data_IF_268305793418
#
_entry.id   IF_268305793418
#
_cell.length_a   1.000
_cell.length_b   1.000
_cell.length_c   1.000
_cell.angle_alpha   90.00
_cell.angle_beta   90.00
_cell.angle_gamma   90.00
#
_symmetry.space_group_name_H-M   'P 1'
#
loop_
_entity.id
_entity.type
_entity.pdbx_description
1 polymer ?
#
# COMPACT_ATOMS: atom_id res chain seq x y z
N UNK A 1 73.50 36.35 -9.75
CA UNK A 1 73.08 37.67 -9.76
C UNK A 1 71.39 37.31 -10.18
N UNK A 2 70.91 36.63 -8.47
CA UNK A 2 70.22 37.71 -7.53
C UNK A 2 69.49 39.10 -7.65
N UNK A 3 68.25 38.78 -7.76
CA UNK A 3 67.19 39.48 -6.38
C UNK A 3 66.03 39.40 -6.55
N UNK A 4 65.14 39.04 -5.66
CA UNK A 4 64.84 39.53 -4.47
C UNK A 4 64.53 40.54 -4.52
N UNK A 5 62.93 41.10 -3.97
CA UNK A 5 62.18 40.55 -2.96
C UNK A 5 61.09 41.25 -2.60
N UNK A 6 60.04 41.15 -1.96
CA UNK A 6 59.37 41.91 -1.08
C UNK A 6 59.15 43.21 -0.49
N UNK A 7 58.44 43.87 0.28
CA UNK A 7 57.34 44.36 1.12
C UNK A 7 55.92 44.29 1.18
N UNK A 8 55.19 43.40 2.05
CA UNK A 8 54.47 43.74 3.08
C UNK A 8 54.65 45.70 3.46
N UNK A 9 53.54 45.69 4.05
CA UNK A 9 52.93 46.79 4.82
C UNK A 9 51.18 47.22 4.74
N UNK A 10 50.47 46.35 5.41
CA UNK A 10 50.00 46.89 6.94
C UNK A 10 48.92 48.37 7.21
N UNK A 11 48.19 47.84 7.48
CA UNK A 11 47.04 48.86 8.55
C UNK A 11 45.96 48.99 7.32
N UNK A 12 44.61 49.22 8.21
CA UNK A 12 43.45 49.07 8.74
C UNK A 12 43.14 50.92 8.50
N UNK A 13 41.97 51.10 8.09
CA UNK A 13 41.23 52.27 8.75
C UNK A 13 40.09 52.84 8.37
N UNK A 14 38.99 52.64 8.94
CA UNK A 14 37.72 53.40 9.01
C UNK A 14 36.48 53.67 7.52
N UNK A 15 35.73 53.68 7.42
CA UNK A 15 34.11 53.81 7.62
C UNK A 15 34.53 55.58 6.95
N UNK A 16 33.65 56.06 6.29
CA UNK A 16 32.77 57.31 6.17
C UNK A 16 31.38 57.22 5.55
N UNK A 17 30.85 57.87 6.71
CA UNK A 17 29.22 58.18 6.83
C UNK A 17 29.18 59.18 5.10
N UNK A 18 28.11 58.77 4.42
CA UNK A 18 27.66 60.03 3.23
C UNK A 18 26.35 60.46 4.32
N UNK A 19 26.65 61.84 4.36
CA UNK A 19 25.89 62.94 4.70
C UNK A 19 24.46 63.22 3.53
N UNK A 20 23.57 62.92 4.11
CA UNK A 20 22.59 63.87 3.28
C UNK A 20 22.07 65.19 3.07
N UNK A 21 21.94 65.47 1.90
CA UNK A 21 21.22 66.74 1.49
C UNK A 21 19.79 67.19 1.72
N UNK A 22 19.97 68.70 2.38
CA UNK A 22 19.32 69.35 2.58
C UNK A 22 18.10 70.00 2.22
N UNK A 23 16.60 69.55 2.08
CA UNK A 23 15.89 70.27 1.34
C UNK A 23 15.64 71.76 1.25
N UNK A 24 15.50 72.31 0.00
CA UNK A 24 14.86 73.66 -0.40
C UNK A 24 14.65 73.58 -1.30
N UNK A 25 13.06 73.67 -1.69
CA UNK A 25 12.49 74.74 -2.62
C UNK A 25 11.23 74.26 -2.47
N UNK A 26 10.63 75.65 -2.38
CA UNK A 26 9.04 75.87 -1.86
C UNK A 26 7.51 75.55 -3.20
N UNK A 27 7.70 74.90 -3.01
CA UNK A 27 6.42 74.71 -4.33
C UNK A 27 4.85 74.53 -3.68
N UNK A 28 4.26 75.87 -3.92
CA UNK A 28 2.65 75.95 -3.24
C UNK A 28 1.51 74.79 -4.20
N UNK A 29 1.08 74.40 -3.37
CA UNK A 29 0.39 73.27 -3.25
C UNK A 29 -1.38 73.14 -4.09
N UNK A 30 -1.67 72.96 -5.39
CA UNK A 30 -3.36 73.45 -5.20
C UNK A 30 -4.27 71.87 -5.10
N UNK A 31 -5.31 72.29 -4.79
CA UNK A 31 -6.28 71.54 -4.48
C UNK A 31 -6.63 70.05 -4.51
N UNK A 32 -5.53 69.61 -6.03
CA UNK A 32 -5.47 68.64 -6.48
C UNK A 32 -3.90 67.70 -6.57
N UNK A 33 -3.36 68.57 -5.83
CA UNK A 33 -2.12 67.46 -6.10
C UNK A 33 -1.93 66.09 -5.24
N UNK A 34 -2.45 65.29 -5.62
CA UNK A 34 -1.91 63.53 -5.19
C UNK A 34 -0.27 63.45 -4.72
N UNK A 35 0.35 63.20 -3.78
CA UNK A 35 1.34 62.43 -3.28
C UNK A 35 1.99 61.48 -4.36
N UNK A 36 2.88 61.60 -5.11
CA UNK A 36 3.90 60.03 -5.63
C UNK A 36 3.62 58.66 -5.19
N UNK A 37 2.75 57.97 -5.02
CA UNK A 37 3.26 56.16 -4.58
C UNK A 37 4.40 55.80 -4.40
N UNK A 38 5.16 56.19 -3.25
CA UNK A 38 6.61 55.64 -3.19
C UNK A 38 6.11 54.38 -2.76
N UNK A 39 6.96 52.98 -3.36
CA UNK A 39 7.07 51.16 -2.99
C UNK A 39 7.83 51.85 -1.59
N UNK A 40 7.75 51.53 -0.32
CA UNK A 40 8.17 51.48 0.69
C UNK A 40 8.13 49.78 1.36
N UNK A 41 9.16 48.82 0.62
CA UNK A 41 9.59 47.85 0.91
C UNK A 41 10.47 47.83 2.23
N UNK A 42 9.71 47.69 3.41
CA UNK A 42 10.48 47.84 5.08
C UNK A 42 9.91 47.91 6.01
N UNK A 43 9.60 47.58 7.03
CA UNK A 43 8.45 47.77 8.34
C UNK A 43 8.78 49.31 8.91
N UNK A 44 9.81 49.50 9.18
CA UNK A 44 10.50 51.04 10.07
C UNK A 44 10.13 51.73 9.61
N UNK A 45 9.39 51.96 7.84
CA UNK A 45 9.02 53.39 7.50
C UNK A 45 7.66 54.19 7.68
N UNK A 46 6.80 53.48 8.89
CA UNK A 46 5.71 53.36 9.49
C UNK A 46 5.91 55.06 10.70
N UNK A 47 6.90 54.42 11.38
CA UNK A 47 7.37 55.31 12.48
C UNK A 47 7.64 56.74 12.16
N UNK A 48 7.92 57.31 11.12
CA UNK A 48 8.43 58.65 10.58
C UNK A 48 8.25 59.62 9.99
N UNK A 49 6.40 59.32 9.84
CA UNK A 49 5.34 59.62 9.09
C UNK A 49 4.97 60.94 9.83
N UNK A 50 5.25 61.58 10.92
CA UNK A 50 4.28 62.84 11.52
C UNK A 50 3.72 63.92 10.85
N UNK A 51 4.00 64.05 9.62
CA UNK A 51 3.58 64.67 8.65
C UNK A 51 2.12 64.47 8.78
N UNK A 52 1.50 62.98 8.69
CA UNK A 52 0.21 62.56 7.96
C UNK A 52 -0.75 62.77 9.43
N UNK A 53 0.03 63.35 10.94
CA UNK A 53 -1.16 63.69 11.57
C UNK A 53 -1.95 64.74 12.12
N UNK A 54 -0.90 65.97 11.08
CA UNK A 54 -1.56 67.33 11.65
C UNK A 54 -2.33 68.08 10.19
N UNK A 55 -2.61 67.20 8.93
CA UNK A 55 -3.10 67.86 8.00
C UNK A 55 -4.73 67.54 8.22
N UNK A 56 -5.62 68.54 8.87
CA UNK A 56 -6.95 68.26 9.01
C UNK A 56 -7.39 68.38 7.30
N UNK A 57 -7.71 67.78 6.78
CA UNK A 57 -8.84 67.91 5.20
C UNK A 57 -10.38 68.05 5.53
N UNK A 58 -10.14 69.40 5.13
CA UNK A 58 -11.88 69.71 5.42
C UNK A 58 -12.44 68.78 4.22
N UNK A 59 -13.98 67.70 4.87
CA UNK A 59 -13.85 66.68 4.24
C UNK A 59 -15.58 67.00 3.37
N UNK A 60 -15.69 68.57 3.36
CA UNK A 60 -16.87 68.85 2.32
C UNK A 60 -16.47 69.04 1.25
N UNK A 61 -15.99 68.40 0.32
CA UNK A 61 -15.68 68.09 -1.34
C UNK A 61 -15.99 66.50 -0.97
N UNK A 62 -15.84 65.62 -0.65
CA UNK A 62 -16.00 64.50 -0.50
C UNK A 62 -17.57 64.02 -0.47
N UNK A 63 -18.15 64.74 0.97
CA UNK A 63 -19.89 64.85 0.75
C UNK A 63 -20.47 65.38 -0.45
N UNK A 64 -20.00 66.16 -1.31
CA UNK A 64 -20.58 66.51 -2.43
C UNK A 64 -20.27 65.76 -3.32
N UNK A 65 -19.48 64.96 -3.28
CA UNK A 65 -19.21 63.95 -4.00
C UNK A 65 -20.46 62.36 -4.08
N UNK A 66 -20.13 62.37 -2.95
CA UNK A 66 -21.17 61.23 -2.41
C UNK A 66 -22.55 61.46 -2.39
N UNK A 67 -22.76 62.81 -2.17
CA UNK A 67 -24.33 63.20 -2.30
C UNK A 67 -24.59 62.97 -4.27
N UNK A 68 -23.82 63.68 -4.79
CA UNK A 68 -23.68 63.90 -6.16
C UNK A 68 -24.07 62.08 -7.14
N UNK A 69 -23.23 61.23 -6.20
CA UNK A 69 -22.93 59.64 -6.91
C UNK A 69 -24.74 59.19 -6.03
N UNK A 70 -25.42 59.70 -4.94
CA UNK A 70 -26.38 58.71 -4.67
C UNK A 70 -27.34 59.66 -5.08
N UNK A 71 -27.90 60.81 -5.47
CA UNK A 71 -28.81 61.45 -6.16
C UNK A 71 -29.03 60.75 -7.90
N UNK A 72 -27.71 59.96 -8.28
CA UNK A 72 -27.60 60.17 -9.99
C UNK A 72 -27.88 58.25 -9.91
N UNK A 73 -27.67 57.42 -8.16
CA UNK A 73 -27.99 56.15 -8.40
C UNK A 73 -29.59 56.32 -8.30
N UNK A 74 -29.98 57.52 -7.27
CA UNK A 74 -31.59 57.22 -7.39
C UNK A 74 -32.17 57.49 -8.14
N UNK A 75 -32.12 58.35 -9.19
CA UNK A 75 -32.16 58.97 -10.60
C UNK A 75 -31.93 57.63 -11.63
N UNK A 76 -31.22 56.64 -11.46
CA UNK A 76 -31.63 55.46 -11.95
C UNK A 76 -31.97 54.50 -11.94
N UNK A 77 -31.54 53.77 -10.76
CA UNK A 77 -32.20 52.96 -9.60
C UNK A 77 -33.94 52.53 -9.38
N UNK A 78 -34.34 54.10 -9.54
CA UNK A 78 -35.74 54.20 -8.56
C UNK A 78 -37.12 54.42 -9.96
N UNK A 79 -36.37 54.59 -10.91
CA UNK A 79 -37.52 54.08 -12.49
C UNK A 79 -37.59 52.58 -12.94
N UNK A 80 -36.65 52.11 -12.62
CA UNK A 80 -36.09 50.68 -12.76
C UNK A 80 -36.66 50.09 -11.92
N UNK A 81 -37.04 50.39 -10.57
CA UNK A 81 -37.72 49.61 -9.28
C UNK A 81 -39.22 49.89 -9.21
N UNK A 82 -39.15 50.80 -10.07
CA UNK A 82 -41.21 51.37 -9.77
C UNK A 82 -41.38 50.46 -11.06
N UNK A 83 -41.20 50.21 -12.42
CA UNK A 83 -41.11 49.32 -13.14
C UNK A 83 -41.34 48.28 -12.93
N UNK A 84 -40.22 47.68 -12.34
CA UNK A 84 -40.51 46.05 -11.80
C UNK A 84 -41.73 45.94 -10.81
N UNK A 85 -41.69 46.48 -10.29
CA UNK A 85 -42.82 46.74 -9.00
C UNK A 85 -43.99 46.86 -9.67
N UNK A 86 -44.42 47.66 -11.08
CA UNK A 86 -45.92 48.01 -11.37
C UNK A 86 -46.22 46.75 -12.52
N UNK A 87 -44.99 46.00 -13.47
CA UNK A 87 -45.06 44.80 -13.98
C UNK A 87 -45.22 43.06 -13.29
N UNK A 88 -44.53 43.09 -11.74
CA UNK A 88 -44.63 42.06 -11.62
C UNK A 88 -45.22 42.18 -9.43
N UNK A 89 -45.78 43.49 -9.34
CA UNK A 89 -46.37 43.58 -7.77
C UNK A 89 -44.91 43.11 -6.83
N UNK A 90 -43.73 42.97 -6.71
CA UNK A 90 -42.87 42.87 -5.90
C UNK A 90 -41.15 43.83 -6.42
N UNK A 91 -40.68 44.51 -5.37
CA UNK A 91 -40.08 45.38 -5.70
C UNK A 91 -38.63 44.48 -6.59
N UNK A 92 -38.14 43.56 -5.63
CA UNK A 92 -36.80 42.99 -6.29
C UNK A 92 -37.12 42.24 -7.29
N UNK A 93 -36.23 42.09 -8.28
CA UNK A 93 -36.09 40.58 -9.58
C UNK A 93 -35.37 39.41 -8.53
N UNK A 94 -36.41 38.53 -8.83
CA UNK A 94 -36.12 37.01 -7.92
C UNK A 94 -34.61 36.70 -8.83
N UNK A 95 -33.68 36.46 -7.75
CA UNK A 95 -32.67 35.28 -8.19
C UNK A 95 -33.34 33.89 -8.89
N UNK A 96 -33.12 33.99 -10.25
CA UNK A 96 -33.78 32.39 -10.53
C UNK A 96 -32.62 31.27 -10.52
N UNK A 97 -32.59 31.04 -9.10
CA UNK A 97 -32.05 29.82 -9.06
C UNK A 97 -32.63 28.52 -9.29
N UNK A 98 -33.67 28.65 -9.57
CA UNK A 98 -34.98 27.39 -9.59
C UNK A 98 -35.40 27.28 -10.80
N UNK A 99 -35.05 28.40 -11.87
CA UNK A 99 -35.86 28.04 -13.43
C UNK A 99 -34.27 27.46 -14.05
N UNK A 100 -33.65 26.41 -13.77
CA UNK A 100 -32.64 25.68 -14.65
C UNK A 100 -33.13 23.99 -14.20
N UNK A 101 -34.63 24.17 -14.34
CA UNK A 101 -35.08 22.32 -13.98
C UNK A 101 -35.99 22.51 -14.80
N UNK A 102 -35.52 22.34 -16.61
CA UNK A 102 -36.59 21.85 -17.87
C UNK A 102 -35.65 22.43 -18.84
N UNK A 103 -34.29 21.83 -18.75
CA UNK A 103 -33.52 21.30 -20.18
C UNK A 103 -32.82 19.72 -19.94
N UNK A 104 -33.17 19.37 -20.48
CA UNK A 104 -32.45 17.97 -20.29
C UNK A 104 -31.23 18.08 -20.43
N UNK A 105 -29.93 18.35 -19.54
CA UNK A 105 -28.61 18.96 -19.24
C UNK A 105 -28.51 17.09 -19.29
N UNK A 106 -27.88 16.86 -21.01
CA UNK A 106 -26.65 15.53 -21.17
C UNK A 106 -25.59 15.61 -19.97
N UNK A 107 -25.58 15.41 -18.62
CA UNK A 107 -25.00 15.18 -17.76
C UNK A 107 -23.60 14.41 -18.25
N UNK A 108 -22.72 15.24 -19.01
CA UNK A 108 -21.05 14.91 -19.28
C UNK A 108 -20.62 14.32 -18.19
N UNK A 109 -20.76 12.85 -17.97
CA UNK A 109 -20.52 11.99 -17.47
C UNK A 109 -18.45 12.54 -17.33
N UNK A 110 -18.48 12.97 -16.88
CA UNK A 110 -17.06 13.09 -16.58
C UNK A 110 -16.09 11.65 -16.64
N UNK A 111 -14.91 11.31 -16.92
CA UNK A 111 -14.47 9.62 -16.75
C UNK A 111 -13.84 9.73 -15.42
N UNK A 112 -14.73 8.93 -14.86
CA UNK A 112 -13.75 8.72 -13.40
C UNK A 112 -11.82 8.89 -13.67
N UNK A 113 -11.69 9.88 -12.76
CA UNK A 113 -9.75 9.63 -12.75
C UNK A 113 -9.39 7.62 -12.37
N UNK A 114 -8.97 7.92 -13.29
CA UNK A 114 -8.50 6.42 -13.48
C UNK A 114 -7.08 6.35 -13.15
N UNK A 115 -6.42 5.41 -12.48
CA UNK A 115 -4.72 5.72 -12.35
C UNK A 115 -3.99 4.59 -13.83
N UNK A 116 -3.26 5.16 -14.35
CA UNK A 116 -2.60 4.83 -15.86
C UNK A 116 -2.79 3.28 -15.24
N UNK A 117 -2.94 2.12 -16.19
CA UNK A 117 -2.76 0.94 -16.09
C UNK A 117 -1.75 0.29 -17.21
N UNK A 118 -0.66 -0.01 -16.17
CA UNK A 118 0.41 -0.78 -17.14
C UNK A 118 0.11 -1.59 -18.07
N UNK A 119 0.12 -1.52 -19.06
CA UNK A 119 -0.46 -2.66 -20.71
C UNK A 119 0.95 -2.97 -20.81
N UNK A 120 0.90 -4.54 -20.20
CA UNK A 120 2.43 -5.42 -20.91
C UNK A 120 1.94 -5.59 -22.35
N UNK A 121 3.05 -5.77 -23.33
CA UNK A 121 2.89 -6.28 -24.66
C UNK A 121 3.36 -7.45 -24.69
N UNK A 122 3.39 -8.16 -23.90
CA UNK A 122 3.49 -9.85 -23.89
C UNK A 122 2.47 -10.67 -24.69
N UNK A 123 3.29 -11.59 -25.19
CA UNK A 123 2.48 -12.72 -26.67
C UNK A 123 1.32 -13.49 -25.42
N UNK A 124 1.58 -13.39 -23.99
CA UNK A 124 0.55 -14.37 -23.34
C UNK A 124 -0.91 -13.60 -23.53
N UNK A 125 -2.05 -14.43 -24.03
CA UNK A 125 -2.98 -13.61 -23.49
C UNK A 125 -3.72 -14.43 -22.31
N UNK A 126 -4.65 -13.62 -21.46
CA UNK A 126 -5.37 -13.85 -20.21
C UNK A 126 -5.86 -15.49 -20.77
N UNK A 127 -5.41 -16.19 -19.69
CA UNK A 127 -6.25 -17.62 -19.72
C UNK A 127 -7.25 -17.65 -19.30
N UNK A 128 -8.04 -19.05 -20.14
CA UNK A 128 -9.70 -18.51 -20.26
C UNK A 128 -9.78 -19.61 -18.93
N UNK A 129 -10.04 -18.65 -17.28
CA UNK A 129 -9.75 -19.21 -16.05
C UNK A 129 -11.46 -20.50 -15.85
N UNK A 130 -12.40 -20.12 -17.08
CA UNK A 130 -13.44 -20.60 -16.84
C UNK A 130 -13.36 -22.24 -17.54
N UNK A 131 -12.89 -22.23 -18.54
CA UNK A 131 -12.44 -23.55 -19.04
C UNK A 131 -11.64 -24.16 -18.68
N UNK A 132 -10.83 -23.87 -18.29
CA UNK A 132 -10.15 -24.62 -17.16
C UNK A 132 -10.48 -25.15 -15.56
N UNK A 133 -11.53 -24.25 -15.41
CA UNK A 133 -12.50 -24.87 -14.60
C UNK A 133 -12.92 -25.96 -14.50
N UNK A 134 -14.11 -25.72 -15.59
CA UNK A 134 -15.05 -26.65 -15.97
C UNK A 134 -14.07 -28.12 -16.56
N UNK A 135 -12.96 -28.09 -16.79
CA UNK A 135 -12.21 -29.25 -17.69
C UNK A 135 -11.57 -30.17 -16.06
N UNK A 136 -11.05 -29.26 -15.30
CA UNK A 136 -10.57 -29.75 -13.80
C UNK A 136 -11.60 -30.87 -13.08
N UNK A 137 -13.00 -30.09 -13.22
CA UNK A 137 -14.19 -30.54 -13.16
C UNK A 137 -14.12 -31.85 -13.60
N UNK A 138 -14.25 -32.43 -15.05
CA UNK A 138 -14.78 -33.41 -16.01
C UNK A 138 -13.36 -34.19 -15.81
N UNK A 139 -11.98 -33.90 -15.53
CA UNK A 139 -10.80 -34.84 -15.24
C UNK A 139 -10.89 -35.67 -13.94
N UNK A 140 -11.88 -34.64 -12.98
CA UNK A 140 -11.96 -35.36 -11.56
C UNK A 140 -13.07 -36.52 -11.66
N UNK A 141 -14.45 -36.10 -12.19
CA UNK A 141 -15.18 -36.95 -12.75
C UNK A 141 -15.27 -38.14 -12.99
N UNK A 142 -14.22 -38.29 -14.50
CA UNK A 142 -13.56 -39.20 -14.84
C UNK A 142 -12.43 -39.87 -14.39
N UNK A 143 -11.84 -39.14 -13.33
CA UNK A 143 -11.12 -40.16 -12.75
C UNK A 143 -11.94 -40.80 -11.26
N UNK A 144 -12.86 -40.31 -10.83
CA UNK A 144 -13.84 -40.69 -9.85
C UNK A 144 -14.54 -42.15 -10.40
N UNK A 145 -14.77 -42.37 -12.03
CA UNK A 145 -15.26 -43.10 -12.20
C UNK A 145 -14.41 -44.46 -12.43
N UNK A 146 -13.55 -44.25 -12.27
CA UNK A 146 -11.86 -44.93 -12.62
C UNK A 146 -10.99 -45.60 -11.40
N UNK A 147 -11.08 -44.92 -10.48
CA UNK A 147 -10.34 -44.86 -9.62
C UNK A 147 -11.48 -45.91 -8.12
N UNK A 148 -10.94 -46.86 -7.31
CA UNK A 148 -11.48 -47.37 -6.60
C UNK A 148 -11.53 -46.14 -5.05
N UNK A 149 -9.99 -46.06 -5.17
CA UNK A 149 -10.50 -45.26 -3.33
C UNK A 149 -10.18 -43.08 -3.92
N UNK A 150 -10.57 -42.50 -3.00
CA UNK A 150 -10.28 -41.16 -2.98
C UNK A 150 -9.99 -40.70 -1.80
N UNK A 151 -8.70 -39.97 -1.25
CA UNK A 151 -7.90 -39.63 -0.38
C UNK A 151 -7.72 -38.21 -0.24
N UNK A 152 -8.24 -37.45 0.83
CA UNK A 152 -7.87 -35.88 0.83
C UNK A 152 -6.39 -35.90 1.85
N UNK A 153 -5.53 -35.63 1.29
CA UNK A 153 -4.49 -34.77 1.96
C UNK A 153 -4.43 -34.04 1.49
N UNK A 154 -3.25 -32.99 3.15
CA UNK A 154 -3.08 -31.90 3.64
C UNK A 154 -1.54 -31.45 3.33
N UNK A 155 -1.61 -30.30 2.54
CA UNK A 155 -0.19 -30.12 2.21
C UNK A 155 0.50 -29.53 2.79
N UNK A 156 1.73 -29.42 3.54
CA UNK A 156 2.41 -28.33 4.38
C UNK A 156 3.72 -27.92 3.36
N UNK A 157 3.62 -26.62 3.46
CA UNK A 157 4.71 -25.83 2.80
C UNK A 157 5.66 -26.57 1.14
N UNK A 158 4.20 -26.78 0.38
CA UNK A 158 4.32 -27.31 -0.91
C UNK A 158 5.18 -26.46 -1.96
N UNK A 159 6.05 -27.15 -2.68
CA UNK A 159 6.73 -26.20 -3.85
C UNK A 159 5.93 -27.69 -5.09
N UNK A 160 5.86 -26.91 -6.53
CA UNK A 160 5.59 -27.30 -7.62
C UNK A 160 6.69 -28.55 -8.00
N UNK A 161 8.05 -28.44 -7.66
CA UNK A 161 8.82 -29.11 -7.68
C UNK A 161 9.04 -30.64 -7.03
N UNK A 162 8.50 -30.49 -6.16
CA UNK A 162 8.18 -31.52 -4.85
C UNK A 162 6.78 -32.30 -5.50
N UNK A 163 5.99 -31.34 -5.52
CA UNK A 163 4.42 -32.15 -5.96
C UNK A 163 4.43 -32.57 -7.59
N UNK A 164 5.39 -32.85 -8.00
CA UNK A 164 5.82 -33.45 -9.26
C UNK A 164 6.61 -34.64 -9.08
N UNK A 165 7.15 -34.80 -8.12
CA UNK A 165 8.08 -35.50 -7.95
C UNK A 165 6.93 -36.65 -7.16
N UNK A 166 6.40 -36.23 -6.18
CA UNK A 166 5.35 -36.90 -5.43
C UNK A 166 4.56 -37.50 -6.35
N UNK A 167 3.84 -36.39 -7.77
CA UNK A 167 2.66 -37.00 -8.61
C UNK A 167 3.09 -38.23 -9.85
N UNK A 168 5.10 -38.10 -9.21
CA UNK A 168 5.70 -39.34 -10.43
C UNK A 168 5.19 -41.09 -9.86
N UNK A 169 5.74 -40.34 -8.32
CA UNK A 169 5.47 -41.66 -7.24
C UNK A 169 3.76 -42.04 -6.77
N UNK A 170 3.23 -41.44 -7.29
CA UNK A 170 2.00 -41.54 -6.83
C UNK A 170 1.09 -42.69 -8.47
N UNK A 171 1.54 -42.67 -9.53
CA UNK A 171 0.93 -43.10 -10.51
C UNK A 171 0.95 -44.45 -10.14
N UNK A 172 -0.30 -45.54 -10.92
CA UNK A 172 -1.31 -44.58 -11.92
C UNK A 172 -2.07 -43.60 -11.09
N UNK A 173 -2.18 -43.12 -9.90
CA UNK A 173 -3.02 -42.49 -9.34
C UNK A 173 -2.97 -40.85 -9.89
N UNK A 174 -4.27 -40.26 -9.39
CA UNK A 174 -4.03 -38.74 -9.84
C UNK A 174 -4.21 -38.11 -8.43
N UNK A 175 -3.53 -36.92 -8.35
CA UNK A 175 -3.01 -35.87 -7.68
C UNK A 175 -3.68 -34.38 -8.40
N UNK A 176 -4.84 -34.22 -7.74
CA UNK A 176 -5.63 -32.78 -8.00
C UNK A 176 -5.45 -31.83 -6.92
N UNK A 177 -4.33 -30.92 -7.35
CA UNK A 177 -4.31 -29.27 -6.46
C UNK A 177 -4.67 -28.38 -6.86
N UNK A 178 -5.84 -28.24 -6.61
CA UNK A 178 -7.05 -27.06 -7.07
C UNK A 178 -7.63 -26.37 -6.34
N UNK A 179 -8.22 -25.75 -6.69
CA UNK A 179 -9.24 -24.35 -5.69
C UNK A 179 -10.25 -25.52 -5.19
N UNK A 180 -9.96 -25.54 -3.74
CA UNK A 180 -11.58 -26.34 -2.91
C UNK A 180 -12.52 -26.07 -3.18
N UNK A 181 -13.18 -25.14 -3.29
CA UNK A 181 -14.48 -24.67 -4.27
C UNK A 181 -14.87 -25.15 -5.55
N UNK A 182 -13.71 -26.04 -6.41
CA UNK A 182 -13.69 -26.82 -7.66
C UNK A 182 -14.19 -28.29 -7.47
N UNK A 183 -13.07 -28.64 -6.79
CA UNK A 183 -13.01 -29.90 -6.15
C UNK A 183 -14.42 -30.40 -5.11
N UNK A 184 -15.00 -29.14 -4.56
CA UNK A 184 -16.05 -29.84 -3.79
C UNK A 184 -17.48 -29.48 -4.75
N UNK A 185 -17.39 -28.83 -5.36
CA UNK A 185 -18.40 -29.37 -6.77
C UNK A 185 -18.45 -30.16 -7.50
N UNK A 186 -16.55 -30.84 -7.67
CA UNK A 186 -16.86 -32.04 -8.33
C UNK A 186 -17.04 -32.86 -8.25
N UNK A 187 -16.82 -33.14 -6.78
CA UNK A 187 -17.63 -34.34 -5.82
C UNK A 187 -19.16 -34.68 -5.37
N UNK A 188 -19.50 -33.12 -5.34
CA UNK A 188 -21.00 -32.68 -5.19
C UNK A 188 -20.63 -32.32 -3.46
N UNK A 189 -21.78 -31.40 -3.25
CA UNK A 189 -21.81 -30.27 -1.86
C UNK A 189 -22.70 -31.06 -1.11
N UNK A 190 -23.73 -31.39 -1.57
CA UNK A 190 -25.27 -32.24 -0.73
C UNK A 190 -25.32 -33.46 -1.20
N UNK A 191 -26.12 -34.39 -1.15
CA UNK A 191 -26.31 -35.66 -1.28
C UNK A 191 -27.10 -36.10 -2.72
N UNK A 192 -27.97 -34.25 -3.19
CA UNK A 192 -27.97 -34.61 -3.76
C UNK A 192 -27.99 -33.78 -5.37
N UNK A 193 -26.31 -33.51 -5.24
CA UNK A 193 -25.41 -33.45 -6.24
C UNK A 193 -24.31 -34.27 -6.58
N UNK A 194 -24.33 -35.37 -5.74
CA UNK A 194 -22.99 -36.06 -5.30
C UNK A 194 -22.94 -37.00 -6.90
N UNK A 195 -21.62 -37.07 -6.92
CA UNK A 195 -21.38 -38.08 -8.14
C UNK A 195 -21.41 -39.81 -7.65
N UNK A 196 -20.86 -39.53 -6.95
CA UNK A 196 -21.47 -41.18 -5.96
C UNK A 196 -21.15 -40.91 -4.59
N UNK A 197 -22.16 -42.02 -4.03
CA UNK A 197 -23.15 -42.12 -3.25
C UNK A 197 -21.53 -41.86 -1.41
N UNK A 198 -22.12 -41.12 -1.06
CA UNK A 198 -21.36 -41.02 0.36
C UNK A 198 -20.12 -40.15 0.10
N UNK A 199 -20.02 -39.49 -0.89
CA UNK A 199 -18.75 -38.67 -1.25
C UNK A 199 -18.78 -37.59 -0.87
N UNK A 200 -20.08 -36.68 -0.46
CA UNK A 200 -20.06 -35.68 0.02
C UNK A 200 -19.64 -35.30 0.96
N UNK A 201 -19.53 -36.65 1.94
CA UNK A 201 -18.27 -36.49 3.19
C UNK A 201 -17.36 -36.33 3.18
N UNK A 202 -16.44 -35.94 2.11
CA UNK A 202 -15.17 -35.77 1.40
C UNK A 202 -14.82 -34.52 1.46
N UNK A 203 -15.94 -33.65 1.38
CA UNK A 203 -16.24 -32.08 1.09
C UNK A 203 -15.78 -30.92 2.05
N UNK A 204 -15.96 -31.63 3.49
CA UNK A 204 -16.58 -31.30 5.05
C UNK A 204 -14.28 -31.23 4.93
N UNK A 205 -13.17 -32.00 4.44
CA UNK A 205 -12.14 -32.23 4.43
C UNK A 205 -11.45 -31.31 3.73
N UNK A 206 -12.01 -30.75 2.39
CA UNK A 206 -11.28 -29.77 1.83
C UNK A 206 -11.46 -28.71 1.95
N UNK A 207 -10.65 -28.30 3.22
CA UNK A 207 -10.10 -26.70 3.70
C UNK A 207 -8.74 -26.78 3.98
N UNK A 208 -8.25 -25.51 3.25
CA UNK A 208 -7.38 -25.35 3.51
C UNK A 208 -6.09 -25.80 2.36
N UNK A 209 -4.70 -25.83 2.46
CA UNK A 209 -3.77 -26.46 1.55
C UNK A 209 -4.05 -27.65 1.84
N UNK A 210 -5.15 -28.54 0.46
CA UNK A 210 -5.46 -29.77 0.44
C UNK A 210 -5.30 -29.94 -0.90
N UNK A 211 -5.06 -31.53 -1.35
CA UNK A 211 -4.90 -31.77 -2.66
C UNK A 211 -6.00 -32.90 -2.30
N UNK A 212 -6.67 -33.87 -3.24
CA UNK A 212 -7.79 -34.90 -3.84
C UNK A 212 -7.31 -35.92 -4.36
N UNK A 213 -6.48 -36.99 -3.73
CA UNK A 213 -5.86 -37.74 -5.03
C UNK A 213 -6.89 -38.96 -4.78
N UNK A 214 -7.05 -39.53 -5.97
CA UNK A 214 -8.01 -40.37 -6.89
C UNK A 214 -6.91 -42.01 -7.09
N UNK A 215 -7.11 -43.40 -6.36
CA UNK A 215 -5.64 -44.16 -6.90
C UNK A 215 -6.50 -45.58 -6.29
N UNK A 216 -5.89 -46.64 -6.76
CA UNK A 216 -6.60 -47.82 -6.74
C UNK A 216 -5.44 -48.35 -5.06
N UNK A 217 -4.67 -47.51 -5.20
CA UNK A 217 -3.67 -48.04 -3.80
C UNK A 217 -4.47 -48.26 -2.07
N UNK A 218 -3.81 -49.15 -1.74
CA UNK A 218 -4.44 -48.78 -0.39
C UNK A 218 -3.99 -47.81 0.67
N UNK A 219 -4.82 -47.37 1.52
CA UNK A 219 -4.31 -46.63 2.49
C UNK A 219 -2.89 -46.36 3.15
N UNK A 220 -2.73 -48.29 3.59
CA UNK A 220 -0.75 -48.12 3.90
C UNK A 220 0.04 -48.21 2.91
N UNK A 221 0.11 -48.33 1.69
CA UNK A 221 0.85 -48.01 0.72
C UNK A 221 0.74 -46.43 0.41
N UNK A 222 -0.12 -45.86 0.39
CA UNK A 222 -0.18 -44.07 0.39
C UNK A 222 0.73 -43.34 1.42
N UNK A 223 0.13 -44.11 2.51
CA UNK A 223 0.96 -43.64 3.85
C UNK A 223 2.49 -43.59 3.61
N UNK A 224 2.83 -45.01 3.45
CA UNK A 224 4.42 -44.97 2.82
C UNK A 224 4.86 -44.19 1.73
N UNK A 225 4.37 -44.33 0.66
CA UNK A 225 4.78 -43.19 -0.26
C UNK A 225 4.62 -42.11 0.52
N UNK A 226 3.70 -41.45 1.15
CA UNK A 226 3.87 -39.93 1.97
C UNK A 226 4.94 -39.32 2.62
N UNK A 227 5.33 -40.64 3.49
CA UNK A 227 6.30 -40.61 4.82
C UNK A 227 7.86 -40.44 4.00
N UNK A 228 7.90 -41.37 2.70
CA UNK A 228 9.15 -41.55 2.25
C UNK A 228 9.94 -39.70 1.19
N UNK A 229 8.46 -39.17 1.37
CA UNK A 229 8.26 -37.50 0.26
C UNK A 229 8.67 -36.90 1.02
N UNK A 230 9.60 -36.71 2.85
CA UNK A 230 9.76 -34.88 3.05
C UNK A 230 10.86 -35.13 2.63
N UNK A 231 11.16 -33.68 2.23
CA UNK A 231 11.71 -32.88 1.59
C UNK A 231 12.45 -31.07 2.20
N UNK A 232 13.36 -30.85 2.61
CA UNK A 232 13.70 -29.79 3.33
C UNK A 232 13.48 -28.61 2.61
N UNK A 233 12.89 -27.37 2.77
CA UNK A 233 12.66 -26.10 1.89
C UNK A 233 12.96 -24.86 3.02
N UNK A 234 13.11 -23.97 2.02
CA UNK A 234 13.11 -22.31 2.08
C UNK A 234 11.94 -21.94 3.02
N UNK A 235 11.82 -21.21 4.11
CA UNK A 235 10.60 -21.13 4.70
C UNK A 235 9.87 -19.89 4.12
N UNK A 236 8.83 -19.62 4.33
CA UNK A 236 8.02 -18.77 3.80
C UNK A 236 7.73 -17.81 5.01
N UNK A 237 7.43 -16.35 4.61
CA UNK A 237 6.79 -15.33 5.96
C UNK A 237 5.60 -16.64 6.55
N UNK A 238 5.53 -15.93 7.67
CA UNK A 238 4.75 -16.19 8.65
C UNK A 238 5.12 -18.16 8.60
N UNK A 239 6.00 -18.77 8.51
CA UNK A 239 6.77 -19.90 8.95
C UNK A 239 7.75 -19.76 10.70
N UNK A 240 7.26 -20.38 11.73
CA UNK A 240 8.13 -20.77 12.28
C UNK A 240 9.42 -20.87 12.44
N UNK A 241 10.20 -20.26 12.89
CA UNK A 241 12.13 -20.25 12.80
C UNK A 241 11.89 -21.72 13.96
N UNK A 242 12.79 -22.96 13.27
CA UNK A 242 13.29 -23.95 13.72
C UNK A 242 15.06 -23.53 14.42
N UNK A 243 15.62 -22.76 13.94
CA UNK A 243 16.86 -22.50 14.49
C UNK A 243 16.72 -21.03 15.01
N UNK A 244 18.50 -20.82 15.55
CA UNK A 244 18.86 -19.51 15.58
C UNK A 244 19.68 -18.93 14.83
N UNK A 245 19.55 -17.84 13.99
CA UNK A 245 20.55 -17.45 12.91
C UNK A 245 20.69 -16.60 13.49
N UNK A 246 22.30 -16.37 14.00
CA UNK A 246 23.44 -14.76 14.04
C UNK A 246 24.33 -14.67 13.15
N UNK A 247 24.67 -13.62 12.55
CA UNK A 247 25.53 -13.04 11.65
C UNK A 247 26.71 -12.33 12.17
N UNK A 248 27.80 -13.08 12.69
CA UNK A 248 29.43 -12.59 12.80
C UNK A 248 29.20 -10.91 12.75
N UNK A 249 29.73 -9.91 13.23
CA UNK A 249 30.86 -8.58 12.68
C UNK A 249 31.63 -8.73 11.64
N UNK A 250 32.03 -8.22 10.51
CA UNK A 250 32.86 -8.34 9.30
C UNK A 250 33.19 -9.04 8.21
N UNK A 251 33.81 -9.30 7.43
CA UNK A 251 33.52 -9.52 6.14
C UNK A 251 32.57 -11.25 5.59
N UNK A 252 33.24 -11.77 6.88
CA UNK A 252 33.29 -13.44 6.37
C UNK A 252 31.69 -13.93 6.15
N UNK A 253 30.69 -13.30 6.93
CA UNK A 253 29.81 -14.09 6.98
C UNK A 253 28.93 -14.08 5.48
N UNK A 254 29.09 -12.77 4.82
CA UNK A 254 28.86 -12.65 3.58
C UNK A 254 29.60 -12.40 2.34
N UNK A 255 31.17 -12.66 2.12
CA UNK A 255 31.70 -12.95 1.57
C UNK A 255 31.51 -13.88 0.23
N UNK A 256 30.64 -14.68 0.47
CA UNK A 256 29.77 -15.28 -0.99
C UNK A 256 29.10 -14.20 -1.87
N UNK A 257 28.46 -12.94 -1.43
CA UNK A 257 27.45 -12.27 -2.04
C UNK A 257 28.61 -10.88 -3.29
N UNK A 258 28.42 -11.18 -4.44
CA UNK A 258 28.91 -10.16 -5.05
C UNK A 258 28.32 -8.49 -4.56
N UNK A 259 29.66 -7.79 -4.43
CA UNK A 259 29.56 -5.68 -4.50
C UNK A 259 28.29 -5.35 -4.92
N UNK A 260 27.57 -6.14 -5.84
CA UNK A 260 26.13 -5.88 -6.22
C UNK A 260 25.05 -5.46 -5.84
N UNK A 261 25.17 -6.77 -4.74
CA UNK A 261 23.99 -6.89 -3.92
C UNK A 261 23.76 -6.46 -2.48
N UNK A 262 24.98 -5.86 -2.24
CA UNK A 262 24.99 -4.94 -0.74
C UNK A 262 23.38 -4.34 -0.78
N UNK A 263 23.61 -3.33 -2.06
CA UNK A 263 22.24 -2.24 -1.69
C UNK A 263 20.87 -3.09 -1.22
N UNK A 264 20.87 -4.38 -2.13
CA UNK A 264 19.52 -5.36 -1.48
C UNK A 264 20.08 -5.75 -0.39
N UNK A 265 21.39 -6.44 0.35
CA UNK A 265 21.28 -6.82 1.86
C UNK A 265 20.90 -5.68 2.81
N UNK A 266 21.01 -4.59 2.68
CA UNK A 266 20.69 -2.98 3.05
C UNK A 266 19.24 -2.74 3.01
N UNK A 267 18.40 -3.11 2.03
CA UNK A 267 17.13 -3.39 2.28
C UNK A 267 16.47 -4.43 2.72
N UNK A 268 17.14 -5.25 2.74
CA UNK A 268 17.21 -6.71 4.18
C UNK A 268 16.58 -6.24 5.54
N UNK A 269 17.23 -5.37 5.83
CA UNK A 269 17.75 -4.74 7.38
C UNK A 269 18.71 -4.98 7.63
N UNK A 270 19.51 -5.43 7.09
CA UNK A 270 21.22 -5.92 7.63
C UNK A 270 22.01 -4.66 7.58
N UNK A 271 22.78 -4.32 8.40
CA UNK A 271 23.90 -2.86 9.02
C UNK A 271 25.27 -3.90 8.26
N UNK A 272 24.97 -3.31 6.43
CA UNK A 272 26.02 -3.58 5.63
C UNK A 272 27.04 -2.08 5.18
N UNK A 273 28.20 -1.78 4.53
CA UNK A 273 28.85 -0.71 4.22
C UNK A 273 29.82 -2.06 3.46
N UNK A 274 30.07 -1.25 1.71
CA UNK A 274 30.92 -1.85 1.11
C UNK A 274 32.84 -1.23 1.87
N UNK A 275 33.73 -2.41 2.14
CA UNK A 275 35.19 -1.43 2.29
C UNK A 275 35.70 -2.28 1.32
N UNK A 276 36.51 -1.75 0.63
CA UNK A 276 37.96 -2.31 -0.62
C UNK A 276 37.27 -3.09 -1.48
N UNK A 277 35.77 -2.89 -1.77
CA UNK A 277 34.81 -3.63 -2.75
C UNK A 277 34.25 -5.04 -2.15
N UNK A 278 34.62 -5.47 -0.58
CA UNK A 278 33.94 -6.55 0.17
C UNK A 278 32.68 -5.80 0.90
N UNK A 279 31.68 -6.59 0.90
CA UNK A 279 30.62 -6.34 2.12
C UNK A 279 30.67 -6.50 3.59
N UNK A 280 30.86 -5.59 4.37
CA UNK A 280 31.30 -5.85 5.65
C UNK A 280 29.96 -5.46 6.74
N UNK A 281 29.42 -6.50 7.14
CA UNK A 281 28.80 -6.29 8.57
C UNK A 281 29.36 -5.18 9.57
N UNK A 282 27.85 -4.22 9.82
CA UNK A 282 28.93 -3.14 10.75
C UNK A 282 28.76 -3.68 12.76
N UNK A 283 28.50 -5.15 12.47
CA UNK A 283 27.78 -5.35 14.17
C UNK A 283 26.96 -6.62 14.09
N UNK A 284 27.21 -7.28 15.05
CA UNK A 284 26.72 -8.99 14.97
C UNK A 284 25.53 -8.76 14.66
N UNK A 285 24.23 -8.94 13.76
CA UNK A 285 22.96 -9.10 13.55
C UNK A 285 22.14 -10.67 13.79
N UNK A 286 21.06 -10.61 14.55
CA UNK A 286 20.31 -11.45 14.69
C UNK A 286 19.20 -11.63 14.32
N UNK A 287 19.11 -12.57 12.87
CA UNK A 287 18.13 -12.69 11.70
C UNK A 287 16.84 -13.67 12.13
N UNK A 288 16.48 -14.51 13.00
CA UNK A 288 16.04 -15.34 13.48
C UNK A 288 16.39 -16.24 15.03
N UNK A 289 15.11 -15.73 15.82
CA UNK A 289 14.95 -16.70 16.93
C UNK A 289 14.00 -17.77 16.58
N UNK A 290 14.37 -19.17 17.74
CA UNK A 290 13.92 -20.46 17.19
C UNK A 290 12.20 -19.88 17.57
N UNK A 291 11.08 -21.05 17.73
CA UNK A 291 9.63 -20.23 18.29
C UNK A 291 9.11 -18.84 17.09
N UNK A 292 9.65 -17.90 16.87
CA UNK A 292 9.29 -16.65 16.29
C UNK A 292 8.83 -16.95 14.45
N UNK A 293 7.97 -16.01 14.35
CA UNK A 293 7.16 -16.04 13.02
C UNK A 293 8.02 -15.51 12.41
N UNK A 294 8.69 -15.50 11.14
CA UNK A 294 9.71 -15.20 10.23
C UNK A 294 8.76 -13.89 9.41
N UNK A 295 9.61 -12.66 8.89
CA UNK A 295 9.13 -11.57 8.48
C UNK A 295 9.76 -12.15 6.94
N UNK A 296 9.25 -11.79 5.74
CA UNK A 296 9.67 -11.65 4.78
C UNK A 296 11.35 -11.29 4.32
N UNK A 297 11.64 -10.17 4.85
CA UNK A 297 13.06 -10.01 4.92
C UNK A 297 13.38 -10.87 5.51
N UNK A 298 13.61 -11.39 6.92
CA UNK A 298 14.15 -12.73 6.97
C UNK A 298 14.01 -13.94 6.68
N UNK A 299 12.99 -14.17 5.95
CA UNK A 299 12.85 -14.97 4.89
C UNK A 299 13.89 -15.28 3.66
N UNK A 300 13.93 -13.80 3.14
CA UNK A 300 15.05 -13.64 1.93
C UNK A 300 16.30 -14.05 2.36
N UNK A 301 16.92 -13.50 3.28
CA UNK A 301 18.09 -13.26 4.12
C UNK A 301 17.87 -15.21 4.34
N UNK A 302 17.40 -16.07 5.47
CA UNK A 302 17.47 -16.86 4.68
C UNK A 302 17.34 -18.06 4.09
N UNK A 303 16.74 -17.82 2.72
CA UNK A 303 17.15 -18.22 1.68
C UNK A 303 18.22 -17.81 0.88
N UNK A 304 19.20 -16.67 0.74
CA UNK A 304 20.00 -16.23 0.54
C UNK A 304 21.41 -17.29 0.90
N UNK A 305 21.27 -17.08 2.48
CA UNK A 305 22.78 -18.01 3.68
C UNK A 305 22.21 -19.78 2.90
N UNK A 306 21.23 -20.00 2.26
CA UNK A 306 21.04 -21.16 2.24
C UNK A 306 20.63 -22.12 2.74
N UNK A 307 19.92 -22.08 4.17
CA UNK A 307 19.32 -22.51 5.16
C UNK A 307 18.12 -22.74 5.36
N UNK A 308 17.63 -24.27 4.83
CA UNK A 308 16.35 -24.66 4.53
C UNK A 308 16.11 -25.18 6.36
N UNK A 309 14.57 -24.29 6.24
CA UNK A 309 13.55 -23.87 7.57
C UNK A 309 12.43 -24.51 7.54
N UNK A 310 12.16 -25.03 6.37
CA UNK A 310 10.73 -25.63 6.42
C UNK A 310 11.17 -26.61 5.57
N UNK A 311 9.95 -27.84 6.51
CA UNK A 311 9.82 -29.21 5.66
C UNK A 311 8.85 -29.34 5.11
N UNK A 312 8.55 -30.04 3.58
CA UNK A 312 7.58 -30.58 2.96
C UNK A 312 7.01 -31.63 3.29
N UNK A 313 5.85 -31.87 4.30
CA UNK A 313 4.98 -32.72 4.58
C UNK A 313 3.68 -32.68 4.08
N UNK A 314 3.38 -34.14 4.01
CA UNK A 314 1.79 -34.64 3.32
C UNK A 314 0.92 -35.48 4.17
N UNK A 315 -0.07 -34.86 4.84
CA UNK A 315 -0.85 -35.98 6.00
C UNK A 315 -2.03 -36.30 5.45
N UNK A 316 -2.46 -37.87 5.22
CA UNK A 316 -3.69 -37.82 5.18
C UNK A 316 -4.49 -38.31 5.99
N UNK A 317 -5.93 -36.91 5.68
CA UNK A 317 -7.16 -36.94 6.55
C UNK A 317 -8.03 -37.44 5.95
N UNK A 318 -8.38 -37.70 5.02
CA UNK A 318 -9.28 -38.49 4.89
C UNK A 318 -9.89 -39.73 3.90
N UNK A 319 -10.55 -40.93 3.78
CA UNK A 319 -10.36 -41.47 2.43
C UNK A 319 -11.99 -41.80 2.57
N UNK A 320 -12.23 -42.35 1.13
CA UNK A 320 -13.76 -42.58 0.77
C UNK A 320 -13.54 -43.83 -0.01
N UNK A 321 -14.19 -44.98 0.19
CA UNK A 321 -14.53 -46.04 -0.47
C UNK A 321 -15.45 -46.20 -1.52
N UNK A 322 -15.03 -46.51 -2.65
CA UNK A 322 -16.40 -46.72 -3.66
C UNK A 322 -17.10 -47.83 -3.24
N UNK A 323 -16.54 -48.87 -2.81
CA UNK A 323 -17.40 -50.38 -2.34
C UNK A 323 -17.92 -49.85 -1.04
N UNK A 324 -17.98 -49.35 -0.42
CA UNK A 324 -18.70 -49.60 1.00
C UNK A 324 -19.44 -47.83 1.55
N UNK A 325 -19.41 -47.52 0.04
CA UNK A 325 -19.73 -46.04 0.39
C UNK A 325 -19.26 -45.36 1.71
N UNK A 326 -18.62 -45.35 2.52
CA UNK A 326 -18.27 -44.87 3.65
C UNK A 326 -17.22 -44.31 3.41
N UNK A 327 -16.68 -42.73 4.32
CA UNK A 327 -16.08 -41.70 4.44
C UNK A 327 -15.28 -42.35 5.84
N UNK A 328 -14.11 -42.79 5.45
CA UNK A 328 -13.32 -43.10 6.90
C UNK A 328 -11.79 -41.84 7.14
N UNK A 329 -12.07 -41.23 8.52
CA UNK A 329 -11.11 -40.31 8.75
C UNK A 329 -9.87 -41.49 9.28
N UNK A 330 -8.56 -40.41 9.10
CA UNK A 330 -7.29 -40.64 9.47
C UNK A 330 -6.75 -40.40 10.51
N UNK A 331 -7.15 -39.00 10.49
CA UNK A 331 -6.79 -38.31 11.42
C UNK A 331 -7.88 -36.82 12.29
N UNK A 332 -7.30 -36.68 13.33
CA UNK A 332 -8.70 -35.61 14.11
C UNK A 332 -8.43 -34.23 13.54
N UNK A 333 -9.36 -33.96 13.01
CA UNK A 333 -9.05 -32.69 12.69
C UNK A 333 -8.91 -31.62 14.22
N UNK A 334 -7.47 -31.21 14.31
CA UNK A 334 -6.66 -30.30 15.10
C UNK A 334 -7.44 -29.26 15.00
N UNK A 335 -8.29 -29.10 16.69
CA UNK A 335 -9.31 -28.24 16.70
C UNK A 335 -7.94 -26.53 16.43
N UNK A 336 -9.03 -25.71 15.83
CA UNK A 336 -8.67 -23.92 16.33
C UNK A 336 -7.50 -23.62 15.75
N UNK A 337 -7.03 -23.05 15.06
CA UNK A 337 -6.67 -21.50 14.44
C UNK A 337 -7.05 -20.48 15.67
N UNK A 338 -7.08 -20.42 16.59
CA UNK A 338 -6.83 -19.20 17.68
C UNK A 338 -5.83 -18.03 17.54
N UNK A 339 -5.66 -18.03 16.12
CA UNK A 339 -5.22 -16.60 15.65
C UNK A 339 -6.15 -15.33 15.25
N UNK A 340 -6.81 -15.04 16.20
CA UNK A 340 -7.31 -13.85 15.80
C UNK A 340 -7.48 -13.04 17.42
N UNK A 341 -6.15 -13.04 17.59
CA UNK A 341 -6.07 -11.67 18.63
C UNK A 341 -6.30 -10.35 17.99
N UNK A 342 -7.42 -10.11 18.46
CA UNK A 342 -7.44 -8.83 18.56
C UNK A 342 -6.31 -7.55 18.70
N UNK A 343 -6.99 -6.59 17.51
CA UNK A 343 -5.53 -5.29 18.12
C UNK A 343 -6.09 -5.08 19.41
N UNK A 344 -5.26 -4.94 20.55
CA UNK A 344 -4.82 -3.75 21.56
C UNK A 344 -4.33 -2.57 21.26
N UNK A 345 -5.23 -1.69 21.48
CA UNK A 345 -4.80 -0.35 20.88
C UNK A 345 -4.31 0.35 22.44
N UNK A 346 -2.99 -0.32 22.85
CA UNK A 346 -2.66 0.66 24.31
C UNK A 346 -2.40 2.46 24.07
N UNK A 347 -3.69 2.38 24.85
CA UNK A 347 -4.09 3.67 25.41
C UNK A 347 -2.41 4.62 25.87
N UNK A 348 -2.32 6.04 25.89
CA UNK A 348 -1.15 6.77 26.25
C UNK A 348 -1.38 6.37 27.55
N UNK A 349 0.06 7.24 28.01
CA UNK A 349 0.50 7.23 29.44
C UNK A 349 -0.31 7.77 30.21
N UNK A 350 -0.61 7.42 31.77
CA UNK A 350 -1.42 7.71 32.59
C UNK A 350 -0.92 9.01 33.37
N UNK A 351 -1.88 10.00 34.17
CA UNK A 351 -1.82 11.20 34.11
C UNK A 351 -0.68 11.45 35.80
N UNK A 352 -0.03 12.24 35.80
CA UNK A 352 0.66 12.26 37.10
C UNK A 352 -0.22 13.02 37.75
N UNK A 353 -0.33 12.42 38.83
CA UNK A 353 -0.82 12.77 40.19
C UNK A 353 -0.07 13.87 41.25
N UNK A 354 -0.17 15.30 41.00
CA UNK A 354 0.05 16.47 41.68
C UNK A 354 -0.35 15.80 43.34
N UNK A 355 0.82 15.50 44.25
CA UNK A 355 0.89 15.80 45.57
C UNK A 355 1.10 17.00 45.74
N UNK A 356 0.63 17.72 47.14
CA UNK A 356 0.83 18.89 47.89
C UNK A 356 2.06 19.41 48.21
#
# INVERSE_FOLDING_TARGET
MILSAVARNAGRQFVQASRRPVVGNTVKRTFFSRSRQRMAHNLEDHFDLAEYMMKMHNPMSEYLYWIAGFVSGLHGILPLLHSNYYFSGMFLPKDNVSLFHRTPQTAVHMPKSKRNQVVNLTKVSKRQTRDRKDKAIEEIRECLEKFRFAYVLKLENQRNNLLKALRDDLKPGRLFCGRNKVMQVALGVDAESECQDGIHGLTEYLSGEVGLLLTDMTSEHVMEVLANHEQANFARSGCISTADITLEAGDDALSRFPHSQEPFLRKLGLPTLLVNGKIRLMGDYEVCKTGKALTPEQCQLVKLLGIPMAVFRVSLVAQWSKEDTTCTVFEEPAVADESGGQMDIDEGPPPVQATA
#
